data_IF_560444384028
#
_entry.id   IF_560444384028
#
_cell.length_a   1.000
_cell.length_b   1.000
_cell.length_c   1.000
_cell.angle_alpha   90.00
_cell.angle_beta   90.00
_cell.angle_gamma   90.00
#
_symmetry.space_group_name_H-M   'P 1'
#
loop_
_entity.id
_entity.type
_entity.pdbx_description
1 polymer ?
#
# COMPACT_ATOMS: atom_id res chain seq x y z
N UNK A 1 -10.41 2.30 22.38
CA UNK A 1 -10.13 1.95 21.12
C UNK A 1 -11.38 2.38 20.43
N UNK A 2 -11.02 3.70 19.30
CA UNK A 2 -12.12 4.51 18.66
C UNK A 2 -12.28 3.35 17.48
N UNK A 3 -13.50 3.24 16.55
CA UNK A 3 -13.90 2.50 15.40
C UNK A 3 -13.10 3.07 14.52
N UNK A 4 -12.25 3.87 14.21
CA UNK A 4 -11.59 4.52 13.14
C UNK A 4 -10.20 3.18 13.32
N UNK A 5 -9.52 3.42 14.70
CA UNK A 5 -8.10 2.84 15.07
C UNK A 5 -8.66 1.26 14.57
N UNK A 6 -10.00 0.64 14.83
CA UNK A 6 -10.34 -0.71 14.79
C UNK A 6 -10.42 -0.91 12.95
N UNK A 7 -11.16 -0.08 12.56
CA UNK A 7 -10.99 -0.51 11.14
C UNK A 7 -9.87 0.18 10.44
N UNK A 8 -9.11 1.05 10.90
CA UNK A 8 -7.34 0.76 10.47
C UNK A 8 -6.60 -0.43 10.88
N UNK A 9 -6.39 -0.46 11.76
CA UNK A 9 -5.72 -1.41 12.34
C UNK A 9 -6.38 -3.08 11.64
N UNK A 10 -7.56 -3.25 11.24
CA UNK A 10 -8.07 -4.67 10.89
C UNK A 10 -7.29 -4.44 9.12
N UNK A 11 -7.36 -3.29 8.44
CA UNK A 11 -6.84 -3.10 7.32
C UNK A 11 -5.17 -3.04 7.26
N UNK A 12 -5.01 -2.84 7.89
CA UNK A 12 -3.61 -2.72 8.01
C UNK A 12 -3.05 -4.53 8.38
N UNK A 13 -3.79 -5.62 9.17
CA UNK A 13 -3.37 -6.52 8.86
C UNK A 13 -4.11 -7.25 7.87
N UNK A 14 -5.33 -6.86 6.86
CA UNK A 14 -5.64 -7.26 5.49
C UNK A 14 -3.77 -7.22 4.35
N UNK A 15 -3.35 -5.99 4.94
CA UNK A 15 -2.49 -5.50 3.39
C UNK A 15 -0.93 -6.41 4.05
N UNK A 16 -1.16 -6.94 5.51
CA UNK A 16 0.02 -7.61 5.54
C UNK A 16 -0.16 -9.09 4.96
N UNK A 17 -1.23 -9.17 5.16
CA UNK A 17 -1.71 -10.67 4.52
C UNK A 17 -1.39 -10.57 2.88
N UNK A 18 -1.85 -9.62 2.08
CA UNK A 18 -1.64 -9.73 1.03
C UNK A 18 -0.14 -9.30 0.61
N UNK A 19 0.49 -8.60 1.12
CA UNK A 19 2.16 -8.37 0.89
C UNK A 19 2.74 -9.81 1.12
N UNK A 20 2.38 -10.63 2.15
CA UNK A 20 3.00 -12.03 2.10
C UNK A 20 2.71 -13.21 0.75
N UNK A 21 1.66 -12.71 0.57
CA UNK A 21 1.01 -13.39 -0.92
C UNK A 21 1.90 -12.71 -2.20
N UNK A 22 1.75 -11.55 -1.82
CA UNK A 22 3.18 -10.67 -3.00
C UNK A 22 4.31 -11.74 -2.87
N UNK A 23 4.69 -11.70 -1.60
CA UNK A 23 6.42 -11.73 -0.88
C UNK A 23 6.55 -13.78 -1.84
N UNK A 24 5.32 -14.59 -1.38
CA UNK A 24 5.92 -15.96 -1.73
C UNK A 24 5.64 -15.78 -3.56
N UNK A 25 5.72 -14.79 -4.22
CA UNK A 25 5.89 -15.10 -5.78
C UNK A 25 4.45 -15.09 -6.97
N UNK A 26 3.52 -15.27 -5.77
CA UNK A 26 1.98 -15.29 -6.27
C UNK A 26 1.79 -13.82 -7.40
N UNK A 27 1.85 -12.61 -7.20
CA UNK A 27 1.22 -11.62 -7.34
C UNK A 27 2.17 -10.62 -8.08
N UNK A 28 1.96 -10.26 -9.26
CA UNK A 28 3.14 -9.23 -9.80
C UNK A 28 2.82 -7.49 -9.07
N UNK A 29 3.83 -6.97 -9.47
CA UNK A 29 3.77 -5.31 -8.59
C UNK A 29 2.22 -5.05 -8.91
N UNK A 30 1.19 -4.97 -9.85
CA UNK A 30 0.61 -4.30 -10.50
C UNK A 30 -0.90 -4.67 -10.06
N UNK A 31 -0.41 -6.21 -10.04
CA UNK A 31 -1.62 -6.62 -9.43
C UNK A 31 -1.46 -6.48 -7.61
N UNK A 32 -0.63 -6.68 -6.98
CA UNK A 32 -0.59 -6.79 -5.88
C UNK A 32 -0.58 -5.00 -5.48
N UNK A 33 -0.43 -3.68 -6.17
CA UNK A 33 -0.51 -2.38 -6.00
C UNK A 33 -2.41 -2.47 -6.30
N UNK A 34 -2.54 -3.14 -7.08
CA UNK A 34 -4.00 -2.72 -7.62
C UNK A 34 -5.26 -3.57 -6.00
N UNK A 35 -4.70 -4.69 -5.53
CA UNK A 35 -5.14 -5.16 -4.86
C UNK A 35 -5.30 -4.28 -3.61
N UNK A 36 -4.16 -3.52 -2.88
CA UNK A 36 -4.07 -2.68 -1.96
C UNK A 36 -4.97 -1.19 -2.15
N UNK A 37 -4.85 -1.23 -3.51
CA UNK A 37 -5.83 0.42 -3.67
C UNK A 37 -7.60 0.08 -3.22
N UNK A 38 -8.10 -1.72 -4.00
CA UNK A 38 -9.06 -1.92 -3.73
C UNK A 38 -9.25 -2.09 -2.14
N UNK A 39 -8.30 -2.43 -1.41
CA UNK A 39 -8.59 -2.45 0.15
C UNK A 39 -8.68 -0.68 0.50
N UNK A 40 -8.32 -0.13 0.29
CA UNK A 40 -7.94 1.39 0.81
C UNK A 40 -9.21 2.26 0.41
N UNK A 41 -9.55 1.63 -0.69
CA UNK A 41 -11.15 2.27 -0.83
C UNK A 41 -12.29 1.33 -0.64
N UNK A 42 -11.94 0.67 -0.11
CA UNK A 42 -13.23 -0.32 0.25
C UNK A 42 -12.94 0.66 1.76
N UNK A 43 -11.84 0.58 2.77
CA UNK A 43 -11.75 0.67 4.04
C UNK A 43 -12.61 1.87 3.83
N UNK A 44 -12.22 3.17 2.74
CA UNK A 44 -12.57 4.48 3.02
C UNK A 44 -13.79 4.62 2.77
N UNK A 45 -14.66 3.68 1.91
CA UNK A 45 -16.08 3.29 1.49
C UNK A 45 -16.73 3.40 2.88
N UNK A 46 -16.64 2.24 3.80
CA UNK A 46 -16.79 1.78 5.05
C UNK A 46 -16.85 2.68 5.82
N UNK A 47 -15.86 3.63 6.28
CA UNK A 47 -15.56 4.59 7.05
C UNK A 47 -16.42 6.27 7.03
N UNK A 48 -17.02 6.20 5.88
CA UNK A 48 -17.42 7.56 5.59
C UNK A 48 -19.36 6.77 5.56
N UNK A 49 -19.47 5.67 5.11
CA UNK A 49 -21.05 5.07 5.41
C UNK A 49 -21.15 4.85 6.91
N UNK A 50 -20.44 4.58 7.76
CA UNK A 50 -20.96 4.34 9.00
C UNK A 50 -20.38 5.32 10.22
N UNK A 51 -19.34 6.06 9.68
CA UNK A 51 -19.16 7.20 10.64
C UNK A 51 -19.60 8.94 10.13
N UNK A 52 -20.37 9.23 10.82
CA UNK A 52 -20.41 11.11 10.05
C UNK A 52 -19.55 11.49 10.36
N UNK A 53 -17.88 11.53 10.20
CA UNK A 53 -16.87 11.83 10.30
C UNK A 53 -16.01 11.77 8.77
N UNK A 54 -16.72 12.17 7.44
CA UNK A 54 -16.24 13.11 6.24
C UNK A 54 -14.75 13.11 6.50
N UNK A 55 -14.03 13.69 7.36
CA UNK A 55 -12.69 13.87 7.17
C UNK A 55 -12.05 13.52 7.48
N UNK A 56 -12.13 12.04 8.65
CA UNK A 56 -11.23 11.26 8.97
C UNK A 56 -11.20 9.95 8.24
N UNK A 57 -11.93 9.60 6.93
CA UNK A 57 -11.85 8.81 5.86
C UNK A 57 -10.28 8.79 5.19
N UNK A 58 -10.34 9.93 5.00
CA UNK A 58 -9.24 10.26 4.30
C UNK A 58 -7.83 10.41 4.47
N UNK A 59 -7.98 10.85 6.30
CA UNK A 59 -6.54 10.62 6.95
C UNK A 59 -6.00 9.32 6.91
N UNK A 60 -7.59 7.92 6.99
CA UNK A 60 -7.13 6.41 7.52
C UNK A 60 -6.12 6.15 5.97
N UNK A 61 -6.91 6.57 4.80
CA UNK A 61 -6.26 6.04 3.10
C UNK A 61 -5.09 6.62 3.40
N UNK A 62 -5.06 7.70 3.62
CA UNK A 62 -3.66 8.21 3.28
C UNK A 62 -2.57 7.41 4.50
N UNK A 63 -2.89 7.16 5.26
CA UNK A 63 -2.18 6.32 6.49
C UNK A 63 -1.61 5.06 5.87
N UNK A 64 -2.94 3.98 5.75
CA UNK A 64 -2.92 2.66 4.84
C UNK A 64 -2.19 2.70 3.65
N UNK A 65 -2.07 3.91 2.64
CA UNK A 65 -0.95 4.04 1.42
C UNK A 65 0.30 3.98 2.12
N UNK A 66 0.44 4.90 3.13
CA UNK A 66 1.61 5.36 2.92
C UNK A 66 2.54 3.76 4.10
N UNK A 67 1.62 2.79 4.61
CA UNK A 67 1.82 1.44 5.16
C UNK A 67 2.15 0.76 4.15
N UNK A 68 1.56 0.45 2.96
CA UNK A 68 1.01 -0.34 2.02
C UNK A 68 2.39 -0.41 1.27
N UNK A 69 3.02 1.28 0.46
CA UNK A 69 3.99 1.82 -0.37
C UNK A 69 5.18 1.08 0.62
N UNK A 70 5.43 1.84 2.30
CA UNK A 70 6.47 1.20 2.99
C UNK A 70 6.51 -0.44 3.25
N UNK A 71 5.93 -1.46 3.09
CA UNK A 71 6.12 -2.71 3.28
C UNK A 71 6.63 -3.09 1.52
N UNK A 72 5.53 -2.24 0.49
CA UNK A 72 6.66 -2.74 -0.84
C UNK A 72 8.16 -2.34 -0.96
N UNK A 73 8.12 -1.15 -0.90
CA UNK A 73 9.74 -0.75 -0.69
C UNK A 73 10.57 -1.97 -0.13
N UNK A 74 10.10 -2.21 1.64
CA UNK A 74 10.89 -2.64 2.33
C UNK A 74 11.03 -4.17 1.54
N UNK A 75 10.26 -4.73 0.61
CA UNK A 75 10.63 -6.30 0.26
C UNK A 75 11.57 -6.16 -1.02
N UNK A 76 11.54 -4.70 -2.08
CA UNK A 76 12.26 -4.43 -2.98
C UNK A 76 14.00 -4.74 -2.33
N UNK A 77 14.22 -3.67 -1.27
CA UNK A 77 15.56 -3.72 -0.91
C UNK A 77 15.74 -4.95 -0.02
N UNK A 78 15.14 -5.85 0.59
CA UNK A 78 15.67 -7.30 0.72
C UNK A 78 15.86 -8.07 -0.52
N UNK A 79 14.98 -7.52 -1.02
CA UNK A 79 15.32 -8.66 -2.81
C UNK A 79 17.19 -7.96 -3.09
N UNK A 80 17.04 -6.97 -2.83
CA UNK A 80 18.53 -6.08 -3.28
C UNK A 80 19.51 -6.02 -2.64
N UNK A 81 19.70 -7.06 -1.33
CA UNK A 81 20.87 -7.85 -0.47
C UNK A 81 21.56 -8.81 -1.12
N UNK A 82 22.10 -8.12 -2.66
CA UNK A 82 23.34 -8.74 -3.23
C UNK A 82 24.28 -7.21 -3.35
N UNK A 83 25.30 -7.01 -3.51
CA UNK A 83 26.24 -5.65 -2.87
C UNK A 83 26.01 -4.69 -4.07
N UNK A 84 24.84 -3.94 -4.03
CA UNK A 84 24.62 -2.79 -4.99
C UNK A 84 24.06 -1.42 -4.05
N UNK A 85 25.26 -0.49 -4.08
CA UNK A 85 24.94 0.27 -3.12
C UNK A 85 23.39 1.61 -3.47
N UNK A 86 22.80 1.71 -2.19
CA UNK A 86 21.93 2.25 -2.10
C UNK A 86 21.49 3.59 -2.18
N UNK A 87 21.46 3.45 -3.95
CA UNK A 87 21.45 4.66 -4.33
C UNK A 87 19.98 5.43 -5.16
N UNK A 88 20.16 6.89 -4.46
CA UNK A 88 19.02 7.62 -4.02
C UNK A 88 18.39 7.87 -5.43
N UNK A 89 18.91 7.95 -6.22
CA UNK A 89 18.11 7.43 -7.65
C UNK A 89 16.86 6.22 -7.89
N UNK A 90 17.32 5.46 -7.30
CA UNK A 90 16.54 4.13 -7.05
C UNK A 90 15.19 4.08 -6.14
N UNK A 91 15.18 4.71 -4.93
CA UNK A 91 14.25 4.85 -4.25
C UNK A 91 13.10 6.07 -4.75
N UNK A 92 14.08 7.18 -5.04
CA UNK A 92 12.82 8.02 -6.27
C UNK A 92 12.41 7.10 -7.07
N UNK A 93 12.74 6.45 -7.65
CA UNK A 93 12.34 5.62 -8.87
C UNK A 93 11.24 4.55 -8.95
N UNK A 94 11.19 4.35 -8.02
CA UNK A 94 10.49 2.73 -6.70
C UNK A 94 9.43 3.54 -6.38
N UNK A 95 9.55 4.82 -5.83
CA UNK A 95 8.07 5.37 -5.40
C UNK A 95 7.66 5.97 -6.29
N UNK A 96 8.36 6.66 -7.17
CA UNK A 96 7.51 6.86 -9.03
C UNK A 96 7.07 5.83 -9.25
N UNK A 97 7.21 4.86 -9.82
CA UNK A 97 7.10 3.65 -10.00
C UNK A 97 5.42 2.59 -9.26
N UNK A 98 5.70 2.78 -7.66
CA UNK A 98 4.86 2.14 -7.20
C UNK A 98 3.41 3.49 -7.13
N UNK A 99 3.24 4.78 -7.60
CA UNK A 99 2.66 5.98 -7.43
C UNK A 99 1.53 5.97 -8.59
N UNK A 100 2.65 5.80 -10.05
CA UNK A 100 2.08 5.33 -11.15
C UNK A 100 1.00 4.26 -11.42
N UNK A 101 1.46 3.46 -10.65
CA UNK A 101 0.84 2.42 -10.55
C UNK A 101 -0.56 2.22 -9.88
N UNK A 102 -0.13 3.25 -8.60
CA UNK A 102 -1.57 2.85 -8.27
C UNK A 102 -2.36 3.67 -8.80
N UNK A 103 -2.16 5.11 -9.24
CA UNK A 103 -2.91 6.13 -10.10
C UNK A 103 -3.12 5.24 -11.24
N UNK A 104 -2.64 5.08 -11.76
CA UNK A 104 -3.04 4.50 -13.35
C UNK A 104 -3.23 3.37 -13.90
N UNK A 105 -3.26 2.37 -12.66
CA UNK A 105 -3.25 0.70 -12.82
C UNK A 105 -2.34 0.47 -13.79
N UNK A 106 -1.72 0.74 -13.92
CA UNK A 106 -0.45 0.32 -15.46
C UNK A 106 1.04 0.27 -15.06
N UNK A 107 1.70 -0.40 -15.54
CA UNK A 107 2.76 -0.24 -15.70
C UNK A 107 3.37 1.16 -16.32
N UNK A 108 4.52 2.14 -15.86
CA UNK A 108 4.14 3.22 -16.50
C UNK A 108 5.21 2.50 -18.12
N UNK A 109 5.11 3.08 -19.28
CA UNK A 109 6.11 2.69 -20.59
C UNK A 109 7.06 3.67 -20.92
#
# INVERSE_FOLDING_TARGET
MNSIDAAEGTAKCILRQLHQVFAEGTLDDTEYIRNVKAVLEGTEMFLRENQGVSDGSQIVKASLQDFAKNLWLKNLKKAEDDPVPADSESDEYHEYYYDHIYTHGVYPR
#
